data_IF_582514293008
#
_entry.id   IF_582514293008
#
_cell.length_a   1.000
_cell.length_b   1.000
_cell.length_c   1.000
_cell.angle_alpha   90.00
_cell.angle_beta   90.00
_cell.angle_gamma   90.00
#
_symmetry.space_group_name_H-M   'P 1'
#
loop_
_entity.id
_entity.type
_entity.pdbx_description
1 polymer ?
#
# COMPACT_ATOMS: atom_id res chain seq x y z
N UNK A 1 4.94 -0.78 7.18
CA UNK A 1 6.21 -1.52 8.49
C UNK A 1 7.58 -1.40 7.38
N UNK A 2 7.58 -1.46 6.08
CA UNK A 2 8.29 -0.84 4.99
C UNK A 2 9.17 0.19 5.64
N UNK A 3 8.18 1.44 5.80
CA UNK A 3 8.66 2.64 5.41
C UNK A 3 8.68 2.89 7.11
N UNK A 4 8.15 2.39 8.24
CA UNK A 4 7.80 2.63 9.18
C UNK A 4 7.04 3.52 9.65
N UNK A 5 6.13 4.08 8.96
CA UNK A 5 5.39 5.49 8.59
C UNK A 5 4.19 4.62 10.15
N UNK A 6 3.42 5.88 10.83
CA UNK A 6 2.35 5.54 11.52
C UNK A 6 1.19 5.37 11.10
N UNK A 7 0.38 4.18 11.11
CA UNK A 7 -0.41 3.44 11.02
C UNK A 7 -1.74 3.98 10.73
N UNK A 8 -1.64 5.35 11.81
CA UNK A 8 -2.81 6.27 11.74
C UNK A 8 -3.20 7.14 10.54
N UNK A 9 -1.41 7.38 10.09
CA UNK A 9 -1.84 8.41 8.61
C UNK A 9 -2.14 7.57 7.24
N UNK A 10 -1.97 5.81 7.47
CA UNK A 10 -2.23 5.30 6.36
C UNK A 10 -4.07 5.24 6.86
N UNK A 11 -4.51 4.99 7.71
CA UNK A 11 -6.10 5.32 8.53
C UNK A 11 -6.35 6.14 7.51
N UNK A 12 -6.05 7.58 7.78
CA UNK A 12 -6.57 8.71 7.52
C UNK A 12 -6.57 8.88 6.13
N UNK A 13 -5.40 8.17 5.25
CA UNK A 13 -5.60 7.90 3.81
C UNK A 13 -6.67 7.32 3.06
N UNK A 14 -6.96 6.50 4.07
CA UNK A 14 -8.04 5.54 3.58
C UNK A 14 -9.38 6.33 3.87
N UNK A 15 -10.01 6.85 4.66
CA UNK A 15 -10.90 7.83 4.75
C UNK A 15 -11.23 8.64 3.78
N UNK A 16 -9.98 9.21 3.65
CA UNK A 16 -10.37 10.00 2.24
C UNK A 16 -10.43 9.38 1.26
N UNK A 17 -9.98 8.08 0.57
CA UNK A 17 -10.19 7.45 -0.56
C UNK A 17 -11.00 6.20 -0.94
N UNK A 18 -11.22 5.64 0.27
CA UNK A 18 -12.12 4.76 -0.20
C UNK A 18 -13.48 4.53 -0.31
N UNK A 19 -13.93 4.36 -1.17
CA UNK A 19 -15.44 4.38 -1.64
C UNK A 19 -16.31 3.13 -1.23
N UNK A 20 -15.79 2.10 -0.51
CA UNK A 20 -16.68 1.52 0.59
C UNK A 20 -16.36 1.84 2.03
N UNK A 21 -15.47 2.83 2.44
CA UNK A 21 -15.49 3.09 3.60
C UNK A 21 -16.41 2.36 4.60
N UNK A 22 -15.63 2.27 5.87
CA UNK A 22 -16.37 1.79 6.76
C UNK A 22 -15.50 2.34 8.24
N UNK A 23 -15.78 3.12 9.44
CA UNK A 23 -15.31 3.57 10.41
C UNK A 23 -14.30 2.18 11.19
N UNK A 24 -14.88 1.23 11.46
CA UNK A 24 -15.13 0.08 12.23
C UNK A 24 -14.15 -0.71 11.65
N UNK A 25 -14.04 -1.25 10.73
CA UNK A 25 -13.53 -1.94 9.24
C UNK A 25 -11.93 -1.22 9.36
N UNK A 26 -11.87 -0.46 9.05
CA UNK A 26 -10.66 1.05 8.62
C UNK A 26 -9.65 0.97 9.81
N UNK A 27 -10.36 1.19 10.77
CA UNK A 27 -9.45 1.65 12.45
C UNK A 27 -9.05 -0.25 12.65
N UNK A 28 -10.17 -0.92 12.96
CA UNK A 28 -9.40 -2.30 13.48
C UNK A 28 -8.41 -3.30 11.94
N UNK A 29 -8.62 -3.16 10.81
CA UNK A 29 -8.04 -3.63 10.01
C UNK A 29 -6.29 -2.56 10.18
N UNK A 30 -6.12 -1.35 10.50
CA UNK A 30 -4.73 -0.96 10.47
C UNK A 30 -4.38 -1.08 11.39
N UNK A 31 -4.58 -1.19 12.84
CA UNK A 31 -4.59 -1.43 14.01
C UNK A 31 -3.72 -3.07 13.43
N UNK A 32 -4.96 -3.92 13.08
CA UNK A 32 -4.12 -5.43 12.90
C UNK A 32 -2.50 -5.75 12.00
N UNK A 33 -3.02 -4.82 11.06
CA UNK A 33 -2.10 -4.44 10.24
C UNK A 33 -0.42 -4.10 11.43
N UNK A 34 -1.19 -3.39 11.77
CA UNK A 34 0.16 -2.94 12.90
C UNK A 34 0.52 -3.60 14.17
N UNK A 35 -0.51 -4.99 14.44
CA UNK A 35 -0.01 -5.76 15.15
C UNK A 35 -0.24 -4.95 16.49
N UNK A 36 -0.81 -4.34 17.00
CA UNK A 36 -1.30 -3.48 17.83
C UNK A 36 -3.28 -3.76 18.37
N UNK A 37 -3.77 -4.23 17.49
CA UNK A 37 -5.10 -4.53 17.37
C UNK A 37 -5.66 -5.57 18.81
N UNK A 38 -6.93 -5.40 19.22
CA UNK A 38 -7.24 -6.80 19.89
C UNK A 38 -7.33 -8.12 19.34
N UNK A 39 -7.39 -7.85 17.96
CA UNK A 39 -7.28 -8.97 16.94
C UNK A 39 -6.05 -9.00 16.34
N UNK A 40 -5.12 -8.50 16.62
CA UNK A 40 -3.87 -8.64 16.04
C UNK A 40 -3.58 -10.47 15.63
N UNK A 41 -2.71 -10.31 14.22
CA UNK A 41 -1.96 -11.67 14.15
C UNK A 41 -1.23 -12.08 15.30
N UNK A 42 -1.02 -13.71 15.00
CA UNK A 42 -0.20 -14.39 16.45
C UNK A 42 1.03 -13.99 16.44
N UNK A 43 1.82 -13.39 15.48
CA UNK A 43 3.34 -12.87 15.40
C UNK A 43 3.29 -11.16 14.31
N UNK A 44 4.20 -11.18 14.53
CA UNK A 44 4.08 -9.63 13.41
C UNK A 44 4.46 -10.04 12.61
N UNK A 45 3.89 -10.08 11.55
CA UNK A 45 3.90 -10.01 9.78
C UNK A 45 4.54 -8.68 8.86
N UNK A 46 4.94 -8.86 8.34
CA UNK A 46 5.34 -8.21 7.33
C UNK A 46 5.41 -9.33 6.05
N UNK A 47 4.58 -8.44 5.24
CA UNK A 47 3.69 -8.86 3.31
C UNK A 47 5.21 -8.27 3.13
N UNK A 48 5.74 -8.93 1.82
CA UNK A 48 6.37 -8.70 0.52
C UNK A 48 5.45 -8.06 -0.12
N UNK A 49 5.12 -7.40 -0.91
CA UNK A 49 4.20 -6.63 -1.80
C UNK A 49 4.55 -7.06 -2.96
N UNK A 50 5.97 -7.78 -3.49
CA UNK A 50 6.03 -8.09 -4.71
C UNK A 50 6.04 -9.67 -5.05
N UNK A 51 6.44 -10.04 -3.53
CA UNK A 51 5.85 -11.78 -3.56
C UNK A 51 4.22 -12.12 -3.80
N UNK A 52 3.40 -10.90 -3.10
CA UNK A 52 1.96 -11.21 -3.13
C UNK A 52 1.48 -10.54 -4.65
N UNK A 53 2.06 -9.59 -5.00
CA UNK A 53 1.78 -9.37 -6.91
C UNK A 53 2.09 -10.67 -8.00
N UNK A 54 2.92 -11.71 -7.49
CA UNK A 54 3.50 -12.08 -8.06
C UNK A 54 2.63 -13.90 -7.62
N UNK A 55 2.71 -14.02 -6.49
CA UNK A 55 1.02 -15.02 -6.16
C UNK A 55 -0.12 -14.93 -6.48
N UNK A 56 -0.71 -13.34 -6.79
CA UNK A 56 -2.58 -12.76 -6.77
C UNK A 56 -2.33 -12.87 -8.13
N UNK A 57 -1.53 -11.93 -9.06
CA UNK A 57 -1.40 -11.44 -10.00
C UNK A 57 -0.42 -11.73 -11.14
N UNK A 58 0.24 -12.80 -11.02
CA UNK A 58 1.82 -12.94 -11.50
C UNK A 58 1.62 -13.11 -13.14
N UNK A 59 0.51 -12.48 -13.93
CA UNK A 59 0.68 -12.35 -15.52
C UNK A 59 0.37 -10.59 -15.07
N UNK A 60 0.08 -9.88 -14.04
CA UNK A 60 0.39 -8.62 -13.92
C UNK A 60 -0.76 -7.99 -13.95
N UNK A 61 -2.29 -8.76 -14.75
CA UNK A 61 -3.13 -8.41 -15.52
C UNK A 61 -4.05 -7.59 -14.68
N UNK A 62 -4.29 -7.43 -13.36
CA UNK A 62 -4.91 -7.06 -12.12
C UNK A 62 -3.97 -5.14 -12.52
N UNK A 63 -2.89 -5.36 -12.62
CA UNK A 63 -2.07 -4.10 -11.71
C UNK A 63 -2.23 -2.82 -13.25
N UNK A 64 -1.80 -3.95 -14.64
CA UNK A 64 -1.79 -3.33 -15.47
C UNK A 64 -3.57 -2.82 -15.58
N UNK A 65 -4.02 -3.20 -15.37
CA UNK A 65 -5.86 -2.54 -15.84
C UNK A 65 -6.21 -1.30 -15.06
N UNK A 66 -5.57 -1.38 -13.80
CA UNK A 66 -5.78 -0.08 -12.81
C UNK A 66 -4.69 0.83 -12.93
N UNK A 67 -3.47 0.24 -13.20
CA UNK A 67 -2.14 1.54 -12.92
C UNK A 67 -1.40 1.75 -14.28
N UNK A 68 -1.69 2.75 -14.88
CA UNK A 68 -1.64 3.71 -16.26
C UNK A 68 -0.39 3.61 -16.87
N UNK A 69 0.69 3.33 -15.80
CA UNK A 69 1.99 3.92 -15.95
C UNK A 69 3.15 1.94 -16.47
N UNK A 70 1.88 0.55 -16.07
CA UNK A 70 2.56 -0.50 -16.41
C UNK A 70 1.44 -0.92 -17.25
N UNK A 71 0.90 -0.21 -18.25
CA UNK A 71 0.04 -0.62 -19.29
C UNK A 71 0.81 -0.09 -20.22
N UNK A 72 0.71 -0.90 -21.57
CA UNK A 72 1.46 -0.20 -23.04
C UNK A 72 0.67 0.71 -23.38
N UNK A 73 -1.10 0.65 -23.11
CA UNK A 73 -1.97 0.86 -24.06
C UNK A 73 -2.73 0.86 -22.32
N UNK A 74 -2.86 2.10 -21.51
CA UNK A 74 -3.58 2.40 -20.31
C UNK A 74 -5.33 2.34 -21.01
N UNK A 75 -6.16 1.40 -20.54
CA UNK A 75 -7.48 1.97 -20.88
C UNK A 75 -8.20 2.81 -19.62
N UNK A 76 -9.40 3.38 -19.97
CA UNK A 76 -9.54 4.12 -19.20
C UNK A 76 -10.08 4.42 -17.92
N UNK A 77 -10.54 3.23 -17.42
CA UNK A 77 -10.24 3.13 -16.16
C UNK A 77 -8.93 3.19 -15.17
N UNK A 78 -7.39 2.78 -16.07
CA UNK A 78 -6.68 3.18 -15.23
C UNK A 78 -6.23 4.74 -15.73
N UNK A 79 -6.52 5.39 -16.91
CA UNK A 79 -6.61 6.64 -17.25
C UNK A 79 -7.72 7.57 -15.98
N UNK A 80 -8.81 7.17 -15.60
CA UNK A 80 -9.44 7.99 -14.71
C UNK A 80 -9.32 8.56 -13.60
N UNK A 81 -7.89 7.59 -12.80
CA UNK A 81 -6.80 8.51 -12.00
C UNK A 81 -6.74 9.94 -11.83
N UNK A 82 -5.68 10.01 -13.08
CA UNK A 82 -4.97 11.21 -13.44
C UNK A 82 -6.08 12.49 -13.95
N UNK A 83 -7.68 11.92 -14.07
CA UNK A 83 -8.09 12.97 -14.65
C UNK A 83 -8.88 13.58 -13.10
N UNK A 84 -8.80 12.63 -12.19
CA UNK A 84 -9.37 12.82 -11.05
C UNK A 84 -8.47 13.99 -9.85
N UNK A 85 -7.35 13.65 -9.90
CA UNK A 85 -6.01 14.02 -9.13
C UNK A 85 -6.15 15.52 -9.15
N UNK A 86 -5.58 16.42 -8.28
CA UNK A 86 -5.21 17.50 -8.33
C UNK A 86 -4.07 17.79 -9.37
N UNK A 87 -4.59 18.96 -10.21
CA UNK A 87 -3.07 18.95 -11.13
C UNK A 87 -2.08 19.50 -10.24
N UNK A 88 -2.04 20.28 -9.39
CA UNK A 88 -0.93 20.64 -8.67
C UNK A 88 -0.09 19.27 -8.18
N UNK A 89 -0.18 18.38 -8.44
CA UNK A 89 0.40 16.63 -7.98
C UNK A 89 1.73 16.33 -9.16
N UNK A 90 0.92 17.18 -10.39
CA UNK A 90 1.66 17.24 -11.60
C UNK A 90 2.09 15.27 -12.07
N UNK A 91 0.91 14.71 -11.57
CA UNK A 91 1.32 13.43 -12.38
C UNK A 91 0.94 13.48 -13.53
N UNK A 92 1.48 12.19 -14.61
CA UNK A 92 1.22 12.11 -15.63
C UNK A 92 1.44 10.48 -15.77
N UNK A 93 0.24 9.81 -16.59
CA UNK A 93 -0.27 8.64 -17.33
C UNK A 93 1.38 7.94 -17.99
N UNK A 94 1.79 8.53 -18.54
CA UNK A 94 3.03 8.54 -19.55
C UNK A 94 3.94 8.54 -19.11
N UNK A 95 4.28 9.00 -17.45
CA UNK A 95 5.27 8.86 -16.83
C UNK A 95 5.71 7.28 -16.57
N UNK A 96 7.04 6.60 -16.71
CA UNK A 96 6.68 5.41 -15.82
C UNK A 96 6.73 5.73 -14.46
N UNK A 97 6.11 4.21 -14.05
CA UNK A 97 5.72 4.19 -12.52
C UNK A 97 7.27 4.10 -11.78
N UNK A 98 6.94 4.86 -10.42
CA UNK A 98 8.11 5.29 -9.69
C UNK A 98 9.01 4.18 -9.26
N UNK A 99 10.08 4.67 -9.22
CA UNK A 99 11.29 3.28 -8.51
C UNK A 99 10.65 3.31 -6.88
N UNK A 100 11.27 1.91 -6.29
CA UNK A 100 10.58 2.05 -4.81
C UNK A 100 11.14 3.21 -4.09
N UNK A 101 10.20 3.30 -3.10
CA UNK A 101 11.11 4.55 -2.06
C UNK A 101 11.89 3.55 -1.18
N UNK A 102 11.74 2.38 -0.76
CA UNK A 102 12.48 1.71 0.02
C UNK A 102 13.19 0.37 -0.79
N UNK A 103 13.85 -0.45 -0.29
CA UNK A 103 14.16 -1.68 -0.54
C UNK A 103 13.67 -2.08 0.67
N UNK A 104 12.46 -3.08 -0.29
CA UNK A 104 11.72 -4.16 1.01
C UNK A 104 12.62 -5.09 1.78
N UNK A 105 13.76 -5.56 1.42
CA UNK A 105 14.71 -6.35 2.34
C UNK A 105 14.67 -5.23 3.48
N UNK A 106 15.27 -4.66 3.09
CA UNK A 106 16.00 -3.31 4.18
C UNK A 106 14.65 -2.82 5.39
N UNK A 107 13.62 -2.78 4.42
CA UNK A 107 12.37 -2.11 5.36
C UNK A 107 11.54 -3.04 6.59
N UNK A 108 12.15 -4.37 5.43
CA UNK A 108 11.73 -6.23 6.66
C UNK A 108 12.58 -5.56 8.01
N UNK A 109 13.98 -5.68 7.99
CA UNK A 109 14.41 -5.81 8.52
C UNK A 109 15.00 -4.85 9.66
N UNK A 110 14.61 -3.51 9.35
CA UNK A 110 14.29 -2.49 10.17
C UNK A 110 12.80 -2.44 10.73
N UNK A 111 11.28 -3.05 10.23
CA UNK A 111 10.61 -3.31 10.99
C UNK A 111 10.95 -4.38 12.30
N UNK A 112 11.53 -5.54 11.95
CA UNK A 112 11.77 -6.76 12.85
C UNK A 112 12.60 -5.85 13.61
N UNK A 113 13.57 -5.01 13.25
CA UNK A 113 14.60 -4.60 14.42
C UNK A 113 13.94 -3.78 15.54
N UNK A 114 13.01 -2.87 15.01
CA UNK A 114 12.20 -1.96 16.31
C UNK A 114 10.96 -2.37 16.62
N UNK A 115 10.63 -3.80 16.01
CA UNK A 115 9.91 -4.64 16.80
C UNK A 115 10.51 -6.07 17.89
N UNK A 116 11.25 -5.56 18.23
CA UNK A 116 12.26 -6.79 18.77
C UNK A 116 12.69 -5.74 20.59
N UNK A 117 13.15 -4.18 19.58
CA UNK A 117 13.66 -3.67 20.49
C UNK A 117 12.55 -2.91 21.62
N UNK A 118 10.98 -3.15 21.49
CA UNK A 118 9.89 -2.62 22.20
C UNK A 118 10.74 -3.33 23.44
N UNK A 119 10.03 -2.34 24.62
CA UNK A 119 10.01 -2.67 25.47
C UNK A 119 8.67 -1.75 25.59
N UNK A 120 8.01 -3.61 26.70
CA UNK A 120 6.21 -3.98 27.19
C UNK A 120 6.52 -3.82 28.88
#
# INVERSE_FOLDING_TARGET
>A
KHLMTDWRVGMAWFDDCLTDWDAASNAMGWQWAAGSGPDAAPYFRIFNPATQAEKFDSDARYRRHWIAELAREPGPEAQSYFAAVPRAWGLDASAPYPAPVVDLGTGRERALAAYSARNF
#
